data_IF_326176872023
#
_entry.id   IF_326176872023
#
_cell.length_a   1.000
_cell.length_b   1.000
_cell.length_c   1.000
_cell.angle_alpha   90.00
_cell.angle_beta   90.00
_cell.angle_gamma   90.00
#
_symmetry.space_group_name_H-M   'P 1'
#
loop_
_entity.id
_entity.type
_entity.pdbx_description
1 polymer ?
#
# COMPACT_ATOMS: atom_id res chain seq x y z
N UNK A 1 -5.45 5.07 10.39
CA UNK A 1 -4.85 4.74 9.08
C UNK A 1 -3.79 6.18 9.22
N UNK A 2 -2.18 4.36 9.06
CA UNK A 2 -0.91 5.47 8.69
C UNK A 2 -0.02 4.74 7.36
N UNK A 3 -0.72 3.59 7.09
CA UNK A 3 -0.22 2.81 6.46
C UNK A 3 -0.37 3.32 4.91
N UNK A 4 0.66 3.20 4.18
CA UNK A 4 0.48 3.52 2.30
C UNK A 4 1.13 2.26 1.50
N UNK A 5 -0.13 1.78 0.82
CA UNK A 5 0.43 1.07 0.08
C UNK A 5 -0.30 1.45 -1.38
N UNK A 6 -0.24 0.53 -2.55
CA UNK A 6 -0.92 0.74 -3.62
C UNK A 6 -0.98 -0.85 -4.15
N UNK A 7 -1.59 -1.40 -4.60
CA UNK A 7 -1.73 -2.36 -5.53
C UNK A 7 -2.45 -1.95 -7.09
N UNK A 8 -1.66 -2.75 -7.66
CA UNK A 8 -1.92 -2.79 -9.35
C UNK A 8 -2.08 -4.05 -10.17
N UNK A 9 -3.51 -3.98 -10.70
CA UNK A 9 -3.76 -5.40 -11.63
C UNK A 9 -3.90 -6.54 -11.01
N UNK A 10 -3.73 -6.25 -9.69
CA UNK A 10 -3.82 -7.87 -8.35
C UNK A 10 -2.96 -8.27 -8.29
N UNK A 11 -1.49 -8.31 -9.29
CA UNK A 11 -0.32 -9.12 -9.11
C UNK A 11 0.81 -8.21 -8.71
N UNK A 12 0.83 -7.17 -8.06
CA UNK A 12 1.63 -6.03 -7.79
C UNK A 12 1.42 -5.17 -6.39
N UNK A 13 2.21 -4.89 -5.92
CA UNK A 13 2.04 -4.11 -4.32
C UNK A 13 2.99 -3.04 -4.28
N UNK A 14 3.18 -2.00 -3.91
CA UNK A 14 4.18 -1.25 -3.59
C UNK A 14 3.48 -0.61 -2.11
N UNK A 15 4.46 -0.62 -1.00
CA UNK A 15 4.21 -0.36 0.21
C UNK A 15 5.57 0.26 0.99
N UNK A 16 5.38 1.14 2.10
CA UNK A 16 6.55 2.08 2.54
C UNK A 16 5.97 2.95 3.15
N UNK A 17 6.48 3.66 3.74
CA UNK A 17 6.94 5.64 3.90
C UNK A 17 6.18 6.38 3.29
N UNK A 18 6.40 6.10 1.99
CA UNK A 18 6.50 7.11 1.11
C UNK A 18 4.98 7.43 0.64
N UNK A 19 4.51 8.89 0.66
CA UNK A 19 3.52 9.74 0.52
C UNK A 19 3.85 10.25 -1.01
N UNK A 20 2.36 10.21 -1.58
CA UNK A 20 2.59 10.98 -3.03
C UNK A 20 2.30 12.38 -3.12
N UNK A 21 3.65 12.87 -2.59
CA UNK A 21 3.93 14.11 -2.54
C UNK A 21 5.25 14.87 -3.01
N UNK A 22 4.94 16.13 -3.07
CA UNK A 22 6.72 16.52 -3.90
C UNK A 22 7.54 16.35 -2.56
N UNK A 23 7.30 16.39 -1.68
CA UNK A 23 7.83 16.54 -0.36
C UNK A 23 8.64 14.77 -0.24
N UNK A 24 7.91 13.98 -0.65
CA UNK A 24 8.37 12.76 -0.36
C UNK A 24 9.69 12.44 -1.16
N UNK A 25 9.89 12.77 -2.45
CA UNK A 25 11.45 13.18 -3.33
C UNK A 25 12.63 13.21 -2.83
N UNK A 26 11.83 14.03 -1.16
CA UNK A 26 13.59 14.99 -0.94
C UNK A 26 13.68 14.44 0.53
N UNK A 27 12.45 13.79 1.07
CA UNK A 27 12.57 12.88 2.42
C UNK A 27 13.32 11.75 2.30
N UNK A 28 13.96 11.29 3.32
CA UNK A 28 13.88 9.74 3.28
C UNK A 28 13.04 8.57 3.98
N UNK A 29 12.57 8.14 2.35
CA UNK A 29 11.50 7.40 2.62
C UNK A 29 11.73 6.08 2.42
N UNK A 30 10.68 5.10 2.74
CA UNK A 30 10.89 3.72 2.00
C UNK A 30 9.46 3.35 1.31
N UNK A 31 9.84 2.90 -0.02
CA UNK A 31 9.41 1.96 -0.61
C UNK A 31 9.90 0.57 -1.47
N UNK A 32 9.34 -0.40 -1.01
CA UNK A 32 9.06 -1.87 -0.87
C UNK A 32 8.34 -2.18 -2.32
N UNK A 33 8.82 -2.96 -3.20
CA UNK A 33 8.01 -3.47 -4.16
C UNK A 33 7.75 -4.98 -4.39
N UNK A 34 6.59 -5.73 -4.62
CA UNK A 34 6.54 -6.88 -4.51
C UNK A 34 5.25 -7.52 -5.87
N UNK A 35 5.89 -8.39 -6.04
CA UNK A 35 5.15 -9.80 -7.57
C UNK A 35 4.84 -10.75 -7.07
N UNK A 36 4.00 -10.97 -5.85
CA UNK A 36 3.77 -11.95 -5.37
C UNK A 36 2.16 -11.80 -4.61
N UNK A 37 1.13 -12.36 -5.32
CA UNK A 37 0.23 -12.79 -5.63
C UNK A 37 -0.59 -12.99 -3.83
N UNK A 38 0.00 -14.23 -2.70
CA UNK A 38 -0.69 -14.35 -1.56
C UNK A 38 0.19 -12.95 -1.11
N UNK A 39 1.04 -12.36 -1.13
CA UNK A 39 1.12 -10.56 -0.83
C UNK A 39 -0.01 -9.39 -0.74
N UNK A 40 0.49 -9.66 -2.15
CA UNK A 40 -1.43 -8.64 -2.67
C UNK A 40 -2.13 -9.00 -2.71
N UNK A 41 -2.71 -10.11 -2.55
CA UNK A 41 -4.09 -10.75 -1.66
C UNK A 41 -4.15 -10.22 -0.28
N UNK A 42 -3.34 -10.06 0.67
CA UNK A 42 -3.64 -9.73 2.20
C UNK A 42 -3.28 -7.95 1.97
N UNK A 43 -2.95 -7.23 1.55
CA UNK A 43 -3.17 -5.64 1.09
C UNK A 43 -4.43 -5.42 0.83
N UNK A 44 -4.75 -6.75 -0.45
CA UNK A 44 -6.48 -6.36 -1.11
C UNK A 44 -7.22 -6.58 -0.13
N UNK A 45 -7.15 -7.77 0.88
CA UNK A 45 -8.22 -7.79 2.05
C UNK A 45 -8.01 -6.88 2.78
N UNK A 46 -7.17 -6.59 3.41
CA UNK A 46 -7.14 -4.79 4.33
C UNK A 46 -7.59 -3.57 3.49
N UNK A 47 -7.14 -3.71 2.27
CA UNK A 47 -8.50 -2.62 1.08
C UNK A 47 -9.82 -2.80 1.62
N UNK A 48 -9.94 -3.97 1.48
CA UNK A 48 -11.70 -3.92 1.68
C UNK A 48 -12.24 -3.74 2.68
N UNK A 49 -11.25 -4.12 4.18
CA UNK A 49 -12.18 -3.95 5.50
C UNK A 49 -11.88 -2.52 5.83
N UNK A 50 -11.05 -1.71 5.10
CA UNK A 50 -10.80 -0.28 5.39
C UNK A 50 -12.10 0.13 3.93
N UNK A 51 -12.49 -0.12 3.18
CA UNK A 51 -13.65 0.67 2.12
C UNK A 51 -14.64 0.69 2.44
N UNK A 52 -14.84 -0.95 3.38
CA UNK A 52 -16.04 -1.07 4.28
C UNK A 52 -16.64 -0.69 5.51
N UNK A 53 -15.55 0.54 5.40
CA UNK A 53 -15.26 0.59 7.25
C UNK A 53 -15.43 -0.31 8.63
N UNK A 54 -15.40 -1.84 8.21
CA UNK A 54 -15.39 -2.38 9.06
C UNK A 54 -14.46 -2.44 10.31
N UNK A 55 -13.60 -1.30 10.01
CA UNK A 55 -12.33 -0.97 11.42
C UNK A 55 -13.11 0.79 11.46
N UNK A 56 -14.35 0.52 12.41
CA UNK A 56 -14.80 1.92 13.07
C UNK A 56 -15.64 0.93 14.22
#
# INVERSE_FOLDING_TARGET
>A
MHEKFCIIDMDYVMHGSYNWTLTANYNEETLATALDHELVAKFAKEFMELYKGIYF
#
